data_IF_425940463112
#
_entry.id   IF_425940463112
#
_cell.length_a   1.000
_cell.length_b   1.000
_cell.length_c   1.000
_cell.angle_alpha   90.00
_cell.angle_beta   90.00
_cell.angle_gamma   90.00
#
_symmetry.space_group_name_H-M   'P 1'
#
loop_
_entity.id
_entity.type
_entity.pdbx_description
1 polymer ?
#
# COMPACT_ATOMS: atom_id res chain seq x y z
N UNK A 1 -2.43 -6.94 28.62
CA UNK A 1 -3.46 -6.21 27.62
C UNK A 1 -3.85 -5.24 28.15
N UNK A 2 -3.54 -4.70 29.30
CA UNK A 2 -3.53 -3.10 29.75
C UNK A 2 -3.25 -2.05 28.82
N UNK A 3 -2.03 -1.88 28.45
CA UNK A 3 -1.24 -1.15 27.78
C UNK A 3 -1.33 -1.23 26.32
N UNK A 4 -2.36 -1.89 26.01
CA UNK A 4 -3.02 -2.11 24.10
C UNK A 4 -4.01 -0.52 24.12
N UNK A 5 -4.70 -0.59 25.50
CA UNK A 5 -6.05 0.07 25.54
C UNK A 5 -5.62 1.84 25.28
N UNK A 6 -4.37 2.06 25.47
CA UNK A 6 -4.26 3.70 25.29
C UNK A 6 -3.82 4.11 23.92
N UNK A 7 -3.04 2.89 22.95
CA UNK A 7 -2.35 2.90 21.83
C UNK A 7 -3.33 3.02 20.68
N UNK A 8 -4.15 2.31 21.33
CA UNK A 8 -5.79 2.45 19.92
C UNK A 8 -6.17 3.56 20.11
N UNK A 9 -6.58 4.58 21.41
CA UNK A 9 -6.99 5.23 21.13
C UNK A 9 -6.24 6.58 20.45
N UNK A 10 -4.57 6.58 20.95
CA UNK A 10 -3.93 7.67 20.74
C UNK A 10 -4.15 7.41 18.81
N UNK A 11 -3.79 6.41 18.57
CA UNK A 11 -3.89 5.85 17.00
C UNK A 11 -5.23 6.21 16.18
N UNK A 12 -6.16 6.57 16.94
CA UNK A 12 -7.81 7.08 16.66
C UNK A 12 -7.65 8.32 16.77
N UNK A 13 -7.52 8.91 17.66
CA UNK A 13 -7.84 10.53 17.70
C UNK A 13 -6.45 11.04 16.80
N UNK A 14 -5.15 10.95 16.43
CA UNK A 14 -4.83 10.93 15.16
C UNK A 14 -5.31 11.42 13.94
N UNK A 15 -5.69 9.64 14.01
CA UNK A 15 -7.04 9.42 12.72
C UNK A 15 -8.04 10.28 12.65
N UNK A 16 -8.59 11.00 13.47
CA UNK A 16 -10.17 11.83 13.70
C UNK A 16 -9.50 13.16 13.47
N UNK A 17 -7.93 13.61 13.64
CA UNK A 17 -7.91 15.04 13.32
C UNK A 17 -7.11 15.11 11.62
N UNK A 18 -6.50 14.16 11.38
CA UNK A 18 -6.27 14.06 10.03
C UNK A 18 -7.72 13.91 9.13
N UNK A 19 -8.89 13.38 9.25
CA UNK A 19 -10.08 13.63 8.69
C UNK A 19 -10.87 15.07 8.21
N UNK A 20 -10.82 15.89 9.33
CA UNK A 20 -11.06 17.21 9.48
C UNK A 20 -10.08 18.39 8.54
N UNK A 21 -8.97 17.62 7.81
CA UNK A 21 -8.25 18.61 7.49
C UNK A 21 -7.80 18.38 6.18
N UNK A 22 -8.35 17.39 5.91
CA UNK A 22 -7.88 17.23 4.13
C UNK A 22 -8.46 17.70 2.88
N UNK A 23 -7.36 18.08 2.33
CA UNK A 23 -7.99 18.43 0.84
C UNK A 23 -8.79 18.14 -0.13
N UNK A 24 -8.35 16.33 0.05
CA UNK A 24 -9.19 15.56 -1.06
C UNK A 24 -9.67 14.04 -0.08
N UNK A 25 -10.83 13.32 -0.39
CA UNK A 25 -11.18 12.25 0.04
C UNK A 25 -11.11 11.24 -1.27
N UNK A 26 -10.38 10.10 -1.54
CA UNK A 26 -9.99 9.26 -2.16
C UNK A 26 -10.75 7.78 -1.67
N UNK A 27 -11.45 6.90 -2.80
CA UNK A 27 -11.80 5.45 -2.81
C UNK A 27 -11.35 4.74 -3.50
N UNK A 28 -10.70 3.60 -2.38
CA UNK A 28 -9.75 2.79 -3.63
C UNK A 28 -10.02 1.04 -3.64
N UNK A 29 -10.49 0.64 -4.48
CA UNK A 29 -11.66 -0.90 -4.61
C UNK A 29 -10.57 -1.69 -5.25
N UNK A 30 -10.11 -2.69 -4.60
CA UNK A 30 -9.14 -3.98 -5.49
C UNK A 30 -10.02 -5.13 -5.34
N UNK A 31 -9.53 -6.53 -6.61
CA UNK A 31 -9.65 -7.44 -6.51
C UNK A 31 -8.51 -8.19 -7.47
N UNK A 32 -7.46 -8.93 -6.06
CA UNK A 32 -6.33 -9.59 -6.09
C UNK A 32 -6.80 -11.22 -6.23
N UNK A 33 -5.87 -11.67 -6.99
CA UNK A 33 -5.05 -13.10 -7.42
C UNK A 33 -3.95 -13.82 -6.84
N UNK A 34 -3.80 -14.59 -5.84
CA UNK A 34 -2.56 -14.77 -5.38
C UNK A 34 -2.43 -16.49 -5.29
N UNK A 35 -0.98 -17.15 -6.15
CA UNK A 35 -1.30 -18.30 -6.27
C UNK A 35 0.32 -18.88 -6.26
N UNK A 36 0.41 -20.02 -5.54
CA UNK A 36 1.54 -20.24 -5.08
C UNK A 36 2.64 -21.14 -6.05
N UNK A 37 3.36 -21.28 -6.78
CA UNK A 37 4.14 -21.98 -7.60
C UNK A 37 5.31 -22.81 -6.96
N UNK A 38 5.71 -24.01 -7.72
CA UNK A 38 6.90 -24.47 -7.40
C UNK A 38 8.37 -23.68 -6.90
N UNK A 39 9.04 -24.02 -5.77
CA UNK A 39 10.04 -23.44 -6.16
C UNK A 39 9.82 -22.06 -5.17
N UNK A 40 8.96 -22.05 -4.40
CA UNK A 40 8.97 -20.81 -3.47
C UNK A 40 8.63 -19.39 -3.87
N UNK A 41 8.07 -19.58 -5.37
CA UNK A 41 7.67 -18.02 -6.09
C UNK A 41 6.27 -18.31 -5.70
N UNK A 42 5.81 -16.58 -5.45
CA UNK A 42 4.33 -16.60 -5.66
C UNK A 42 4.17 -15.61 -7.03
N UNK A 43 2.94 -15.81 -7.44
CA UNK A 43 2.51 -15.26 -8.70
C UNK A 43 1.18 -13.88 -8.29
N UNK A 44 1.22 -12.71 -8.15
CA UNK A 44 0.06 -12.08 -7.93
C UNK A 44 -0.74 -11.34 -9.25
N UNK A 45 -1.78 -10.96 -9.62
CA UNK A 45 -2.44 -10.51 -10.10
C UNK A 45 -3.45 -9.63 -9.30
N UNK A 46 -3.36 -7.99 -9.61
CA UNK A 46 -4.24 -7.24 -8.95
C UNK A 46 -4.99 -6.37 -9.88
N UNK A 47 -6.41 -5.84 -9.81
CA UNK A 47 -6.78 -5.92 -10.69
C UNK A 47 -7.27 -3.97 -9.70
N UNK A 48 -7.30 -2.64 -9.79
CA UNK A 48 -8.19 -1.76 -9.24
C UNK A 48 -8.72 -0.87 -9.37
N UNK A 49 -9.15 -0.14 -9.13
CA UNK A 49 -10.09 1.29 -9.35
C UNK A 49 -10.09 2.73 -8.19
N UNK A 50 -10.23 3.44 -8.79
CA UNK A 50 -9.59 4.49 -7.65
C UNK A 50 -10.61 5.63 -7.91
N UNK A 51 -11.04 6.59 -7.28
CA UNK A 51 -12.20 7.58 -7.53
C UNK A 51 -11.00 8.61 -6.35
N UNK A 52 -11.08 9.94 -7.13
CA UNK A 52 -10.90 11.18 -6.46
C UNK A 52 -12.20 11.79 -6.12
N UNK A 53 -11.71 13.37 -5.84
CA UNK A 53 -13.03 14.65 -5.39
C UNK A 53 -13.94 14.08 -4.82
N UNK A 54 -13.40 13.65 -3.66
CA UNK A 54 -14.94 13.16 -2.36
C UNK A 54 -15.46 12.31 -3.19
N UNK A 55 -14.95 10.86 -3.69
CA UNK A 55 -15.10 9.44 -4.07
C UNK A 55 -15.81 9.94 -5.43
N UNK A 56 -15.92 11.17 -5.66
CA UNK A 56 -17.13 11.59 -6.99
C UNK A 56 -16.73 11.27 -8.52
N UNK A 57 -15.46 11.49 -9.02
CA UNK A 57 -14.38 11.19 -9.74
C UNK A 57 -13.96 9.99 -9.90
N UNK A 58 -13.71 9.56 -11.61
CA UNK A 58 -12.58 8.68 -11.48
C UNK A 58 -11.24 9.20 -11.42
N UNK A 59 -10.26 8.26 -11.08
CA UNK A 59 -9.17 8.33 -10.90
C UNK A 59 -8.16 7.79 -11.76
N UNK A 60 -8.40 6.92 -11.41
CA UNK A 60 -7.67 5.52 -12.59
C UNK A 60 -7.82 4.40 -12.54
N UNK A 61 -8.01 3.57 -13.18
CA UNK A 61 -7.97 1.80 -13.20
C UNK A 61 -6.48 1.35 -13.23
N UNK A 62 -6.29 0.44 -12.96
CA UNK A 62 -4.99 -0.49 -13.03
C UNK A 62 -5.07 -1.56 -12.61
N UNK A 63 -4.34 -2.47 -13.68
CA UNK A 63 -3.66 -4.17 -13.43
C UNK A 63 -2.40 -3.94 -13.32
N UNK A 64 -1.88 -4.86 -12.38
CA UNK A 64 -0.59 -5.25 -11.88
C UNK A 64 -0.16 -6.35 -11.42
N UNK A 65 0.94 -6.78 -12.18
CA UNK A 65 0.98 -8.42 -11.90
C UNK A 65 2.22 -8.10 -11.25
N UNK A 66 2.74 -9.17 -10.10
CA UNK A 66 3.60 -9.40 -9.53
C UNK A 66 4.10 -10.80 -9.22
N UNK A 67 5.93 -10.63 -9.73
CA UNK A 67 6.17 -12.25 -9.47
C UNK A 67 7.12 -12.04 -8.02
N UNK A 68 6.97 -12.69 -7.28
CA UNK A 68 7.86 -12.98 -5.81
C UNK A 68 8.59 -14.40 -5.36
N UNK A 69 9.65 -14.24 -5.31
CA UNK A 69 10.43 -15.25 -4.60
C UNK A 69 11.01 -15.22 -3.38
N UNK A 70 10.60 -16.36 -2.43
CA UNK A 70 10.68 -16.30 -1.06
C UNK A 70 12.03 -16.84 -0.86
N UNK A 71 13.19 -16.19 -0.06
CA UNK A 71 14.62 -16.74 -0.48
C UNK A 71 14.95 -17.56 0.93
N UNK A 72 14.40 -16.98 1.98
CA UNK A 72 14.53 -17.49 3.15
C UNK A 72 13.42 -17.41 4.07
N UNK A 73 13.00 -17.92 5.04
CA UNK A 73 11.58 -17.45 5.76
C UNK A 73 11.96 -16.23 6.32
N UNK A 74 10.71 -15.65 5.65
CA UNK A 74 9.71 -13.89 6.06
C UNK A 74 10.70 -12.94 4.89
N UNK A 75 11.68 -13.82 4.24
CA UNK A 75 12.56 -12.97 3.24
C UNK A 75 12.36 -13.02 1.81
N UNK A 76 11.21 -11.89 1.04
CA UNK A 76 11.05 -12.21 -0.11
C UNK A 76 11.60 -11.26 -1.15
N UNK A 77 11.74 -11.35 -2.88
CA UNK A 77 12.39 -10.10 -3.84
C UNK A 77 11.14 -10.48 -3.89
N UNK A 78 10.99 -9.02 -4.84
CA UNK A 78 9.52 -9.27 -5.87
C UNK A 78 9.96 -7.97 -6.66
N UNK A 79 9.26 -8.44 -7.89
CA UNK A 79 9.10 -7.43 -9.16
C UNK A 79 7.96 -7.37 -9.47
N UNK A 80 7.18 -5.80 -9.46
CA UNK A 80 5.53 -5.78 -9.79
C UNK A 80 5.47 -4.73 -11.11
N UNK A 81 4.45 -5.23 -12.02
CA UNK A 81 4.24 -4.27 -13.25
C UNK A 81 3.25 -4.14 -13.30
N UNK A 82 2.81 -2.75 -13.33
CA UNK A 82 1.81 -2.05 -13.45
C UNK A 82 1.36 -1.39 -14.58
N UNK A 83 0.32 -1.21 -15.10
CA UNK A 83 -0.32 -0.90 -16.35
C UNK A 83 -1.30 0.07 -15.17
N UNK A 84 -1.46 1.49 -15.53
CA UNK A 84 -2.68 2.19 -15.39
C UNK A 84 -3.30 3.19 -16.32
N UNK A 85 -4.41 3.25 -16.26
CA UNK A 85 -5.31 3.92 -16.99
C UNK A 85 -6.05 5.37 -16.36
N UNK A 86 -5.69 6.83 -16.27
CA UNK A 86 -6.38 7.76 -15.89
C UNK A 86 -6.94 8.22 -17.24
N UNK A 87 -7.85 9.33 -16.71
CA UNK A 87 -9.08 10.02 -18.32
C UNK A 87 -8.23 10.28 -19.35
N UNK A 88 -7.33 11.07 -19.09
CA UNK A 88 -6.43 11.65 -19.65
C UNK A 88 -5.19 10.77 -20.38
N UNK A 89 -4.50 10.09 -19.55
CA UNK A 89 -3.16 9.14 -19.92
C UNK A 89 -3.36 7.83 -19.38
N UNK A 90 -1.72 7.41 -19.80
CA UNK A 90 -1.62 6.00 -19.04
C UNK A 90 -0.28 6.56 -18.72
N UNK A 91 -0.22 5.33 -17.56
CA UNK A 91 1.22 5.10 -16.89
C UNK A 91 1.53 4.10 -16.71
N UNK A 92 2.54 3.40 -17.18
CA UNK A 92 3.58 2.29 -16.70
C UNK A 92 4.47 2.40 -15.46
N UNK A 93 4.48 1.12 -14.84
CA UNK A 93 5.60 1.27 -13.66
C UNK A 93 6.08 -0.12 -13.68
N UNK A 94 7.27 -0.20 -13.08
CA UNK A 94 8.03 -1.11 -13.11
C UNK A 94 9.03 -0.87 -11.81
N UNK A 95 8.82 -1.78 -10.77
CA UNK A 95 9.05 -1.93 -9.61
C UNK A 95 10.31 -3.38 -9.49
N UNK A 96 10.75 -2.95 -8.55
CA UNK A 96 11.93 -4.06 -7.54
C UNK A 96 11.53 -4.09 -6.37
N UNK A 97 12.01 -4.78 -5.56
CA UNK A 97 12.04 -4.74 -4.05
C UNK A 97 12.22 -6.37 -3.56
N UNK A 98 12.50 -5.76 -2.20
CA UNK A 98 13.08 -6.70 -0.94
C UNK A 98 11.82 -6.79 -0.03
N UNK A 99 11.38 -7.64 0.71
CA UNK A 99 10.64 -7.12 2.44
C UNK A 99 10.91 -8.73 3.09
N UNK A 100 11.04 -8.04 4.64
CA UNK A 100 11.41 -9.03 5.43
C UNK A 100 10.12 -9.06 6.73
N UNK A 101 9.50 -10.14 7.11
CA UNK A 101 8.74 -10.41 7.73
C UNK A 101 9.36 -10.77 9.11
N UNK A 102 8.49 -10.29 10.10
CA UNK A 102 9.08 -11.05 11.40
C UNK A 102 8.08 -11.54 12.58
N UNK A 103 7.95 -12.75 12.50
CA UNK A 103 6.58 -12.54 13.43
C UNK A 103 6.68 -13.05 14.69
N UNK A 104 6.44 -12.30 16.11
CA UNK A 104 6.42 -12.57 17.26
C UNK A 104 4.65 -12.35 17.68
N UNK A 105 4.18 -13.86 18.05
CA UNK A 105 2.59 -13.78 18.06
C UNK A 105 2.06 -13.02 19.66
N UNK A 106 1.71 -12.28 19.50
CA UNK A 106 0.43 -11.87 18.29
C UNK A 106 0.49 -11.41 17.42
N UNK A 107 2.09 -11.15 16.99
CA UNK A 107 2.17 -9.48 16.56
C UNK A 107 3.30 -10.06 15.04
N UNK A 108 3.12 -9.46 14.11
CA UNK A 108 4.25 -9.64 12.94
C UNK A 108 4.81 -8.35 12.45
N UNK A 109 5.79 -8.21 12.07
CA UNK A 109 6.64 -6.84 12.26
C UNK A 109 7.05 -7.31 10.86
N UNK A 110 6.80 -6.71 9.55
CA UNK A 110 7.63 -6.09 8.13
C UNK A 110 7.63 -4.84 7.71
N UNK A 111 8.76 -5.09 7.18
CA UNK A 111 9.86 -4.28 6.57
C UNK A 111 9.70 -4.23 4.63
N UNK A 112 9.60 -3.44 4.24
CA UNK A 112 9.86 -3.51 2.63
C UNK A 112 10.30 -2.51 2.41
N UNK A 113 11.22 -2.58 1.49
CA UNK A 113 11.83 -1.31 0.55
C UNK A 113 11.35 -1.64 -1.14
N UNK A 114 11.13 -1.01 -2.02
CA UNK A 114 11.15 -1.04 -3.33
C UNK A 114 11.83 0.60 -4.28
N UNK A 115 12.37 0.00 -5.18
CA UNK A 115 12.61 1.00 -6.18
C UNK A 115 11.75 0.55 -7.64
N UNK A 116 11.27 2.08 -7.96
CA UNK A 116 10.48 2.47 -8.53
C UNK A 116 10.34 2.93 -9.56
N UNK A 117 9.98 2.76 -11.12
CA UNK A 117 10.18 3.53 -12.21
C UNK A 117 9.20 3.74 -12.49
N UNK A 118 8.19 5.12 -12.61
CA UNK A 118 7.33 4.69 -13.39
C UNK A 118 7.20 6.25 -14.95
N UNK A 119 6.73 5.50 -16.02
CA UNK A 119 7.00 6.12 -17.49
C UNK A 119 5.25 6.80 -17.94
N UNK A 120 5.24 7.89 -18.01
CA UNK A 120 4.15 8.33 -18.68
C UNK A 120 4.70 9.38 -19.89
N UNK A 121 3.21 8.82 -20.74
CA UNK A 121 3.59 9.89 -22.69
C UNK A 121 4.48 11.20 -22.53
N UNK A 122 4.93 11.33 -23.09
CA UNK A 122 5.82 12.21 -23.36
C UNK A 122 6.65 13.56 -21.94
N UNK A 123 6.79 12.62 -20.70
CA UNK A 123 7.21 13.03 -19.67
C UNK A 123 8.51 12.42 -19.20
N UNK A 124 9.18 12.82 -18.59
CA UNK A 124 10.33 11.89 -18.01
C UNK A 124 10.28 11.00 -16.93
N UNK A 125 10.43 9.65 -17.15
CA UNK A 125 10.65 8.88 -16.32
C UNK A 125 11.01 9.29 -14.77
N UNK A 126 10.07 9.27 -13.88
CA UNK A 126 9.67 9.02 -12.43
C UNK A 126 10.71 8.17 -11.82
N UNK A 127 11.41 8.34 -11.22
CA UNK A 127 12.22 7.12 -10.02
C UNK A 127 11.68 7.71 -8.40
N UNK A 128 11.32 6.17 -7.78
CA UNK A 128 11.08 6.58 -6.41
C UNK A 128 11.68 5.55 -5.68
N UNK A 129 11.94 5.81 -4.55
CA UNK A 129 12.54 4.62 -3.84
C UNK A 129 11.66 4.76 -2.39
N UNK A 130 10.72 3.50 -1.83
CA UNK A 130 9.61 3.35 -1.28
C UNK A 130 10.28 2.60 -0.46
N UNK A 131 9.99 2.62 1.16
CA UNK A 131 10.49 2.11 2.46
C UNK A 131 9.08 2.58 2.98
N UNK A 132 8.57 0.91 3.47
CA UNK A 132 7.54 0.56 4.18
C UNK A 132 7.40 0.49 5.60
N UNK A 133 7.04 0.23 6.87
CA UNK A 133 6.82 -0.44 7.88
C UNK A 133 5.71 -0.88 8.47
N UNK A 134 5.19 -1.99 8.49
CA UNK A 134 4.19 -2.49 9.17
C UNK A 134 3.90 -3.42 10.34
N UNK A 135 3.11 -2.89 11.08
CA UNK A 135 3.02 -3.94 12.69
C UNK A 135 1.62 -4.41 12.01
N UNK A 136 1.23 -5.75 12.15
CA UNK A 136 0.20 -6.85 12.40
C UNK A 136 -0.07 -7.17 13.44
N UNK A 137 -1.72 -7.35 14.23
CA UNK A 137 -1.55 -7.58 15.47
C UNK A 137 -3.24 -8.94 14.82
N UNK A 138 -2.54 -10.25 15.55
CA UNK A 138 -3.48 -11.10 15.01
C UNK A 138 -4.63 -11.12 16.38
N UNK A 139 -5.66 -10.86 15.60
CA UNK A 139 -6.78 -10.88 16.85
C UNK A 139 -7.82 -12.17 17.36
N UNK A 140 -7.56 -12.84 15.75
CA UNK A 140 -7.59 -14.40 16.19
C UNK A 140 -7.73 -15.11 14.72
N UNK A 141 -8.22 -15.93 14.71
CA UNK A 141 -7.82 -17.13 13.53
C UNK A 141 -8.32 -16.41 12.02
N UNK A 142 -9.26 -15.62 12.07
CA UNK A 142 -10.29 -15.12 11.08
C UNK A 142 -10.32 -13.24 10.65
N UNK A 143 -9.44 -12.54 12.03
CA UNK A 143 -9.40 -11.38 11.87
C UNK A 143 -7.70 -10.74 12.55
N UNK A 144 -7.26 -9.96 11.80
CA UNK A 144 -5.81 -8.87 11.64
C UNK A 144 -5.78 -7.78 11.41
N UNK A 145 -5.71 -7.08 12.59
CA UNK A 145 -5.42 -5.83 12.01
C UNK A 145 -4.13 -5.12 12.08
N UNK A 146 -3.64 -4.19 11.50
CA UNK A 146 -2.83 -3.31 11.02
C UNK A 146 -2.28 -2.27 11.07
N UNK A 147 -1.39 -1.35 11.69
CA UNK A 147 -1.09 -0.42 11.09
C UNK A 147 0.07 -0.22 10.28
N UNK A 148 0.30 1.06 9.87
CA UNK A 148 1.68 1.36 8.38
C UNK A 148 2.32 2.43 8.39
N UNK A 149 3.14 2.50 8.22
CA UNK A 149 3.66 3.70 7.53
C UNK A 149 4.77 3.61 6.38
N UNK A 150 4.51 4.82 5.54
CA UNK A 150 5.24 4.04 4.35
C UNK A 150 5.96 5.65 3.58
N UNK A 151 7.38 5.76 3.45
CA UNK A 151 7.70 7.41 3.06
C UNK A 151 8.22 6.77 1.59
N UNK A 152 8.41 8.19 0.85
CA UNK A 152 8.47 7.92 -0.92
C UNK A 152 9.74 8.67 -1.06
N UNK A 153 10.86 8.49 -1.50
CA UNK A 153 11.88 9.41 -2.11
C UNK A 153 11.84 9.48 -2.80
N UNK A 154 11.91 10.52 -4.05
CA UNK A 154 11.69 11.15 -5.36
C UNK A 154 13.56 10.81 -5.24
N UNK A 155 14.29 10.39 -6.52
CA UNK A 155 15.28 10.52 -7.41
C UNK A 155 15.21 11.26 -8.08
N UNK A 156 15.58 12.88 -7.98
CA UNK A 156 15.50 13.88 -8.90
C UNK A 156 17.28 15.12 -8.94
N UNK A 157 17.41 15.10 -10.15
CA UNK A 157 19.25 15.28 -10.27
C UNK A 157 20.03 15.45 -9.59
N UNK A 158 20.21 13.80 -8.91
CA UNK A 158 21.20 12.92 -8.25
C UNK A 158 21.31 14.02 -6.90
N UNK A 159 19.79 14.04 -6.57
CA UNK A 159 19.20 14.36 -5.23
C UNK A 159 17.71 12.97 -4.79
N UNK A 160 17.60 13.29 -3.62
CA UNK A 160 16.97 12.42 -2.45
C UNK A 160 16.27 13.55 -1.87
N UNK A 161 14.66 13.65 -2.50
CA UNK A 161 13.74 14.25 -1.85
C UNK A 161 12.86 13.39 -1.37
N UNK A 162 12.48 13.98 -0.62
CA UNK A 162 11.31 13.51 0.51
C UNK A 162 9.85 13.68 -0.27
N UNK A 163 8.77 12.96 -1.04
CA UNK A 163 8.04 13.55 -1.68
C UNK A 163 6.93 13.23 -1.49
N UNK A 164 6.37 12.10 -0.23
CA UNK A 164 5.54 11.43 0.00
C UNK A 164 5.39 10.61 1.05
N UNK A 165 4.69 10.81 2.35
CA UNK A 165 4.40 10.18 2.90
C UNK A 165 2.51 9.46 3.21
N UNK A 166 2.76 8.80 3.78
CA UNK A 166 1.53 7.46 4.26
C UNK A 166 1.13 7.37 5.50
N UNK A 167 0.08 7.09 6.63
CA UNK A 167 0.00 6.44 7.20
C UNK A 167 -1.36 5.59 7.20
N UNK A 168 -1.20 4.45 7.58
CA UNK A 168 -2.27 3.60 6.84
C UNK A 168 -2.77 2.56 8.43
N UNK A 169 -4.07 2.25 8.66
CA UNK A 169 -4.44 1.23 9.62
C UNK A 169 -5.57 0.61 8.62
N UNK A 170 -5.75 -0.55 9.04
CA UNK A 170 -6.90 -1.74 8.27
C UNK A 170 -7.01 -2.73 8.94
N UNK A 171 -8.02 -4.03 8.68
CA UNK A 171 -8.22 -5.11 8.66
C UNK A 171 -8.30 -6.15 7.53
N UNK A 172 -7.58 -7.03 8.39
CA UNK A 172 -7.90 -8.53 6.93
C UNK A 172 -8.80 -9.39 7.75
N UNK A 173 -9.99 -10.22 7.05
CA UNK A 173 -11.15 -10.35 7.68
C UNK A 173 -10.86 -11.92 6.52
N UNK A 174 -10.77 -12.83 6.77
CA UNK A 174 -10.45 -14.16 6.19
C UNK A 174 -11.65 -14.79 6.41
N UNK A 175 -12.70 -15.19 5.07
CA UNK A 175 -14.11 -15.11 5.01
C UNK A 175 -14.13 -16.92 4.84
N UNK A 176 -13.28 -17.27 3.94
CA UNK A 176 -12.81 -18.81 3.75
C UNK A 176 -11.23 -18.92 3.53
N UNK A 177 -11.65 -20.55 3.62
CA UNK A 177 -10.17 -20.73 3.77
C UNK A 177 -9.28 -20.11 2.93
N UNK A 178 -9.80 -19.66 1.50
CA UNK A 178 -8.93 -18.99 0.41
C UNK A 178 -9.27 -17.73 0.36
N UNK A 179 -10.05 -16.60 0.54
CA UNK A 179 -10.84 -15.71 0.89
C UNK A 179 -10.45 -14.45 1.76
N UNK A 180 -9.66 -13.40 1.35
CA UNK A 180 -9.74 -12.66 2.50
C UNK A 180 -9.87 -10.92 1.68
N UNK A 181 -10.91 -10.57 2.71
CA UNK A 181 -11.67 -9.10 2.68
C UNK A 181 -10.23 -7.92 3.62
N UNK A 182 -10.34 -6.98 3.01
CA UNK A 182 -9.10 -6.18 3.51
C UNK A 182 -10.00 -4.90 3.53
N UNK A 183 -10.07 -3.81 4.74
CA UNK A 183 -10.84 -2.59 4.43
C UNK A 183 -9.04 -2.14 5.48
N UNK A 184 -9.62 -0.56 4.63
CA UNK A 184 -8.39 -0.21 5.17
C UNK A 184 -8.59 1.58 5.22
N UNK A 185 -7.89 2.50 5.89
CA UNK A 185 -8.21 4.26 5.55
C UNK A 185 -6.53 4.35 5.64
N UNK A 186 -6.22 5.33 4.97
CA UNK A 186 -4.76 5.60 4.80
C UNK A 186 -5.09 7.55 4.67
N UNK A 187 -4.24 8.15 6.04
CA UNK A 187 -3.55 9.20 5.80
C UNK A 187 -2.57 9.59 4.89
N UNK A 188 -2.71 10.49 3.55
CA UNK A 188 -1.20 10.58 2.71
C UNK A 188 -1.13 12.31 2.76
N UNK A 189 0.65 12.65 2.92
CA UNK A 189 0.68 13.87 2.25
C UNK A 189 1.37 13.58 1.00
N UNK A 190 1.32 14.45 -0.24
CA UNK A 190 2.04 14.42 -1.00
C UNK A 190 2.31 15.74 -1.66
N UNK A 191 3.25 15.33 -2.64
CA UNK A 191 4.35 16.46 -2.79
C UNK A 191 5.13 17.84 -2.37
N UNK A 192 5.00 16.78 -0.85
CA UNK A 192 6.52 17.49 -0.27
C UNK A 192 7.78 18.32 -0.59
N UNK A 193 7.98 17.96 -2.08
CA UNK A 193 9.00 19.00 -2.94
C UNK A 193 8.00 20.65 -3.24
N UNK A 194 7.06 20.55 -2.94
CA UNK A 194 6.69 21.61 -3.52
C UNK A 194 5.95 22.73 -2.54
N UNK A 195 5.72 23.68 -2.44
CA UNK A 195 5.32 24.90 -1.89
C UNK A 195 4.04 24.71 -1.41
N UNK A 196 3.24 24.02 -1.89
CA UNK A 196 1.86 23.44 -0.73
C UNK A 196 1.86 22.43 -1.34
N UNK A 197 1.61 21.07 -0.04
CA UNK A 197 1.34 19.77 0.52
C UNK A 197 -0.23 19.41 -0.04
N UNK A 198 -0.37 18.16 -0.59
CA UNK A 198 -1.95 18.26 -0.62
C UNK A 198 -2.12 16.39 0.59
N UNK A 199 -2.79 16.70 1.22
CA UNK A 199 -3.42 16.00 2.48
C UNK A 199 -4.74 15.34 1.96
N UNK A 200 -4.65 13.69 1.87
CA UNK A 200 -5.80 13.01 1.55
C UNK A 200 -6.06 12.12 2.28
N UNK A 201 -7.29 12.20 2.53
CA UNK A 201 -7.93 10.90 2.69
C UNK A 201 -8.26 9.44 1.93
N UNK A 202 -7.77 8.41 2.01
CA UNK A 202 -8.02 7.22 1.28
C UNK A 202 -9.14 6.12 2.31
N UNK A 203 -10.04 6.19 1.91
CA UNK A 203 -10.66 4.80 1.96
C UNK A 203 -11.12 3.34 1.36
N UNK A 204 -10.19 2.42 1.72
CA UNK A 204 -10.03 1.24 0.55
C UNK A 204 -10.67 -0.13 1.19
N UNK A 205 -11.39 -0.99 0.16
CA UNK A 205 -11.68 -1.90 -0.02
C UNK A 205 -10.92 -2.95 -0.76
N UNK A 206 -10.74 -4.03 -0.54
CA UNK A 206 -9.78 -5.04 -1.62
C UNK A 206 -10.58 -6.25 -1.28
N UNK A 207 -10.66 -7.31 -2.01
CA UNK A 207 -10.94 -8.91 -2.51
C UNK A 207 -9.50 -9.58 -2.51
N UNK A 208 -9.46 -10.47 -1.62
CA UNK A 208 -8.53 -11.29 -2.69
C UNK A 208 -8.39 -12.39 -2.33
N UNK A 209 -8.36 -13.04 -3.83
CA UNK A 209 -8.03 -14.98 -3.99
C UNK A 209 -6.94 -15.80 -3.80
N UNK A 210 -7.04 -16.50 -2.72
CA UNK A 210 -5.84 -17.48 -2.88
C UNK A 210 -6.02 -18.70 -3.41
N UNK A 211 -4.84 -19.20 -4.28
CA UNK A 211 -5.36 -20.78 -5.04
C UNK A 211 -4.10 -21.44 -4.16
#
# INVERSE_FOLDING_TARGET
MKFLRPLYKLVFLILLQGINGADDTESHSSIGFETKLPYSIELELDQGLRLKDQMSSFKQTFTQVSIAYEIIDGMKIFVPIRYAIFEDKTKQRISAGGSYKYDLKPLSFKYRSKFQITFEENEPSRELVRNKFSIDYKINKKLKSYISGEVFHLYDLDQYQYDEYRISTGMNVSIKKKRQLKIFYTYKIEDLTKSSTNQINIFGIGYNFKF
#
